data_IF_447283562270
#
_entry.id   IF_447283562270
#
_cell.length_a   1.000
_cell.length_b   1.000
_cell.length_c   1.000
_cell.angle_alpha   90.00
_cell.angle_beta   90.00
_cell.angle_gamma   90.00
#
_symmetry.space_group_name_H-M   'P 1'
#
loop_
_entity.id
_entity.type
_entity.pdbx_description
1 polymer ?
#
# COMPACT_ATOMS: atom_id res chain seq x y z
N UNK A 1 -12.76 -3.01 -4.31
CA UNK A 1 -13.30 -1.93 -4.77
C UNK A 1 -15.33 -2.64 -5.13
N UNK A 2 -16.21 -2.35 -5.03
CA UNK A 2 -17.50 -2.88 -5.30
C UNK A 2 -18.61 -1.93 -5.85
N UNK A 3 -19.26 -2.18 -7.13
CA UNK A 3 -20.20 -1.85 -7.63
C UNK A 3 -21.61 -1.98 -7.17
N UNK A 4 -22.50 -1.42 -7.31
CA UNK A 4 -23.67 -1.77 -6.90
C UNK A 4 -24.92 -0.83 -7.64
N UNK A 5 -25.23 -1.96 -8.83
CA UNK A 5 -26.45 -1.16 -9.58
C UNK A 5 -27.98 -1.17 -9.46
N UNK A 6 -28.58 -0.24 -8.76
CA UNK A 6 -29.90 -0.92 -8.83
C UNK A 6 -30.76 0.81 -9.59
N UNK A 7 -31.14 0.12 -10.65
CA UNK A 7 -32.06 0.36 -11.80
C UNK A 7 -31.91 2.09 -12.38
N UNK A 8 -31.86 2.59 -11.15
CA UNK A 8 -31.55 4.58 -11.65
C UNK A 8 -30.25 4.61 -10.79
N UNK A 9 -29.15 4.09 -9.74
CA UNK A 9 -28.90 4.88 -8.93
C UNK A 9 -27.58 3.86 -9.16
N UNK A 10 -26.25 4.25 -9.04
CA UNK A 10 -24.85 3.79 -8.77
C UNK A 10 -24.64 3.77 -7.17
N UNK A 11 -24.08 2.80 -6.64
CA UNK A 11 -23.29 2.58 -5.65
C UNK A 11 -22.02 2.37 -5.27
N UNK A 12 -21.23 2.90 -4.97
CA UNK A 12 -19.76 2.68 -5.08
C UNK A 12 -19.24 2.73 -3.66
N UNK A 13 -18.99 1.03 -3.30
CA UNK A 13 -18.24 0.58 -1.96
C UNK A 13 -17.07 0.37 -1.56
N UNK A 14 -16.12 1.35 -1.53
CA UNK A 14 -14.59 0.94 -1.14
C UNK A 14 -14.63 0.55 0.45
N UNK A 15 -13.60 -0.17 0.26
CA UNK A 15 -13.06 -0.80 1.56
C UNK A 15 -11.61 -1.35 1.59
N UNK A 16 -10.29 -0.91 2.20
CA UNK A 16 -9.33 -1.48 2.91
C UNK A 16 -9.37 -3.10 3.11
N UNK A 17 -10.12 -3.67 3.55
CA UNK A 17 -10.08 -5.05 4.46
C UNK A 17 -11.12 -5.77 3.52
N UNK A 18 -10.37 -6.61 2.66
CA UNK A 18 -11.22 -7.17 1.67
C UNK A 18 -12.54 -8.69 2.69
N UNK A 19 -11.92 -8.90 4.02
CA UNK A 19 -12.93 -10.15 4.79
C UNK A 19 -13.71 -9.32 5.32
N UNK A 20 -13.72 -7.41 5.63
CA UNK A 20 -14.80 -7.10 6.07
C UNK A 20 -15.66 -6.62 4.15
N UNK A 21 -15.34 -6.22 3.41
CA UNK A 21 -15.98 -6.48 2.54
C UNK A 21 -16.91 -8.03 1.99
N UNK A 22 -15.98 -9.10 2.25
CA UNK A 22 -16.96 -10.19 2.39
C UNK A 22 -18.12 -10.66 2.84
N UNK A 23 -17.77 -10.36 4.88
CA UNK A 23 -18.80 -9.47 5.54
C UNK A 23 -20.21 -9.22 5.63
N UNK A 24 -20.15 -7.99 4.88
CA UNK A 24 -20.65 -7.12 4.56
C UNK A 24 -21.61 -7.61 3.11
N UNK A 25 -20.93 -8.66 2.36
CA UNK A 25 -21.64 -9.06 1.12
C UNK A 25 -22.09 -10.64 1.29
N UNK A 26 -21.86 -11.02 2.76
CA UNK A 26 -21.98 -12.58 2.61
C UNK A 26 -23.84 -12.81 2.72
N UNK A 27 -24.35 -14.31 2.94
CA UNK A 27 -25.27 -14.68 2.26
C UNK A 27 -26.10 -14.25 2.91
N UNK A 28 -26.37 -13.84 4.22
CA UNK A 28 -27.07 -13.42 5.07
C UNK A 28 -27.55 -11.16 5.25
N UNK A 29 -26.60 -10.77 4.37
CA UNK A 29 -26.52 -9.01 3.76
C UNK A 29 -27.48 -9.14 2.80
N UNK A 30 -28.50 -7.42 3.03
CA UNK A 30 -29.11 -7.31 2.23
C UNK A 30 -28.61 -6.76 0.76
N UNK A 31 -27.77 -6.96 0.66
CA UNK A 31 -26.41 -6.38 -0.59
C UNK A 31 -26.44 -8.10 -1.78
N UNK A 32 -27.04 -8.89 -0.99
CA UNK A 32 -26.77 -10.67 -1.57
C UNK A 32 -27.21 -10.85 -2.97
N UNK A 33 -26.26 -10.93 -4.09
CA UNK A 33 -27.23 -11.40 -5.17
C UNK A 33 -27.60 -10.06 -6.54
N UNK A 34 -27.19 -8.59 -5.29
CA UNK A 34 -26.71 -7.53 -6.23
C UNK A 34 -25.62 -6.83 -6.49
N UNK A 35 -24.49 -7.78 -6.75
CA UNK A 35 -23.47 -7.30 -7.07
C UNK A 35 -23.61 -7.65 -8.91
N UNK A 36 -22.99 -6.07 -8.96
CA UNK A 36 -23.10 -5.93 -10.77
C UNK A 36 -21.52 -6.44 -10.80
N UNK A 37 -20.53 -5.86 -10.33
CA UNK A 37 -19.23 -5.94 -10.87
C UNK A 37 -18.26 -5.52 -9.37
N UNK A 38 -16.96 -6.46 -9.36
CA UNK A 38 -16.21 -6.41 -8.14
C UNK A 38 -15.01 -5.79 -8.63
N UNK A 39 -14.21 -4.82 -8.52
CA UNK A 39 -12.85 -4.47 -8.81
C UNK A 39 -11.96 -4.78 -8.23
N UNK A 40 -10.95 -5.66 -7.66
CA UNK A 40 -10.11 -5.79 -6.63
C UNK A 40 -8.99 -4.64 -7.28
N UNK A 41 -8.33 -3.60 -6.52
CA UNK A 41 -7.31 -2.52 -6.90
C UNK A 41 -6.03 -3.43 -6.80
N UNK A 42 -5.15 -4.03 -7.24
CA UNK A 42 -3.96 -4.65 -7.34
C UNK A 42 -3.16 -3.22 -7.38
N UNK A 43 -1.97 -3.36 -6.65
CA UNK A 43 -1.06 -2.30 -7.06
C UNK A 43 -0.25 -1.79 -8.23
N UNK A 44 0.34 -0.46 -8.74
CA UNK A 44 0.43 -0.47 -9.76
C UNK A 44 1.70 -1.18 -10.35
N UNK A 45 1.60 -1.56 -11.87
CA UNK A 45 3.23 -2.06 -12.60
C UNK A 45 3.53 -0.71 -12.69
N UNK A 46 5.17 -1.35 -13.10
CA UNK A 46 6.11 -0.90 -13.33
C UNK A 46 6.32 0.06 -14.15
N UNK A 47 5.38 0.03 -15.17
CA UNK A 47 5.59 0.91 -16.52
C UNK A 47 3.92 2.11 -15.67
N UNK A 48 3.34 1.93 -15.26
CA UNK A 48 2.50 3.56 -14.44
C UNK A 48 3.06 3.82 -13.53
N UNK A 49 4.01 2.71 -12.74
CA UNK A 49 4.82 3.73 -11.74
C UNK A 49 5.69 4.64 -12.42
N UNK A 50 6.23 4.52 -13.85
CA UNK A 50 7.33 5.18 -14.15
C UNK A 50 6.77 6.14 -14.58
N UNK A 51 5.73 7.07 -14.68
CA UNK A 51 4.68 8.02 -15.18
C UNK A 51 4.84 8.94 -13.72
N UNK A 52 4.40 8.62 -13.11
CA UNK A 52 4.70 9.64 -11.62
C UNK A 52 6.17 10.46 -11.77
N UNK A 53 7.36 9.72 -12.31
CA UNK A 53 8.64 10.77 -12.23
C UNK A 53 9.04 10.09 -13.17
N UNK A 54 8.51 11.18 -14.69
CA UNK A 54 9.57 10.61 -15.48
C UNK A 54 10.80 11.42 -15.94
N UNK A 55 11.10 12.30 -14.87
CA UNK A 55 12.52 13.27 -15.32
C UNK A 55 13.44 11.70 -14.85
N UNK A 56 12.99 10.96 -14.01
CA UNK A 56 14.17 10.01 -13.37
C UNK A 56 15.05 9.60 -14.39
N UNK A 57 16.18 8.93 -14.30
CA UNK A 57 16.77 8.47 -15.32
C UNK A 57 16.56 6.42 -14.94
N UNK A 58 16.73 5.82 -16.37
CA UNK A 58 16.25 4.38 -16.03
C UNK A 58 16.07 3.76 -14.89
N UNK A 59 17.75 3.86 -14.34
CA UNK A 59 18.02 3.15 -13.06
C UNK A 59 17.65 3.89 -11.80
N UNK A 60 17.49 4.67 -11.47
CA UNK A 60 16.56 5.50 -10.30
C UNK A 60 14.97 5.21 -10.36
N UNK A 61 14.38 4.48 -12.02
CA UNK A 61 13.22 4.06 -11.86
C UNK A 61 13.16 2.90 -11.23
N UNK A 62 13.74 2.11 -11.62
CA UNK A 62 13.99 0.75 -11.03
C UNK A 62 13.96 0.63 -9.39
N UNK A 63 14.96 1.79 -8.99
CA UNK A 63 15.31 1.04 -8.30
C UNK A 63 14.29 2.18 -6.98
N UNK A 64 13.48 3.01 -7.43
CA UNK A 64 12.39 3.91 -6.68
C UNK A 64 11.21 2.87 -6.52
N UNK A 65 10.78 2.14 -7.68
CA UNK A 65 10.19 0.64 -7.83
C UNK A 65 10.42 -0.33 -7.09
N UNK A 66 11.56 -0.71 -7.03
CA UNK A 66 12.02 -1.63 -5.83
C UNK A 66 11.82 -1.73 -4.16
N UNK A 67 11.88 0.08 -4.04
CA UNK A 67 11.69 0.67 -2.54
C UNK A 67 10.37 0.95 -2.36
N UNK A 68 9.49 1.30 -3.23
CA UNK A 68 8.25 1.60 -3.13
C UNK A 68 6.70 1.05 -3.28
N UNK A 69 7.65 -0.24 -4.10
CA UNK A 69 6.99 -0.99 -5.51
C UNK A 69 5.90 -0.27 -5.88
N UNK A 70 4.52 -1.12 -5.61
CA UNK A 70 2.96 -0.61 -7.08
C UNK A 70 2.30 0.24 -5.80
N UNK A 71 2.45 0.91 -4.74
CA UNK A 71 1.13 1.53 -3.74
C UNK A 71 1.14 2.64 -4.06
N UNK A 72 0.16 3.42 -4.58
CA UNK A 72 0.33 4.64 -5.24
C UNK A 72 0.24 5.57 -4.08
N UNK A 73 -0.08 5.59 -2.63
CA UNK A 73 0.17 6.25 -1.35
C UNK A 73 1.72 6.33 -1.22
N UNK A 74 2.51 5.04 -1.61
CA UNK A 74 4.19 5.80 -0.88
C UNK A 74 4.76 6.20 -2.37
N UNK A 75 4.31 6.01 -3.17
CA UNK A 75 4.71 7.42 -4.57
C UNK A 75 4.28 8.36 -4.07
N UNK A 76 3.65 8.95 -3.87
CA UNK A 76 3.16 10.31 -3.41
C UNK A 76 3.71 10.77 -1.99
N UNK A 77 4.28 10.05 -1.21
CA UNK A 77 5.41 10.69 -0.47
C UNK A 77 6.52 11.44 -0.64
N UNK A 78 7.12 10.78 -1.72
CA UNK A 78 8.38 10.99 -2.24
C UNK A 78 8.72 12.46 -2.82
N UNK A 79 9.51 13.15 -2.95
CA UNK A 79 9.64 14.10 -3.27
C UNK A 79 11.10 14.28 -4.52
N UNK A 80 10.58 13.86 -5.64
CA UNK A 80 11.26 13.04 -6.87
C UNK A 80 12.23 14.45 -7.52
N UNK A 81 12.21 15.72 -7.12
CA UNK A 81 13.68 16.22 -7.30
C UNK A 81 14.85 16.22 -6.34
N UNK A 82 13.94 15.21 -4.89
CA UNK A 82 15.70 15.05 -4.66
C UNK A 82 16.26 13.84 -4.65
N UNK A 83 17.64 13.80 -4.36
CA UNK A 83 17.88 12.21 -4.46
C UNK A 83 17.32 11.23 -3.59
N UNK A 84 17.15 9.92 -4.34
CA UNK A 84 16.34 8.45 -3.35
C UNK A 84 16.79 8.10 -2.40
N UNK A 85 17.94 8.18 -1.82
CA UNK A 85 18.34 8.11 -0.37
C UNK A 85 17.89 8.79 0.21
N UNK A 86 17.95 10.62 -0.14
CA UNK A 86 17.84 11.26 1.12
C UNK A 86 15.79 11.44 1.15
N UNK A 87 15.03 10.99 0.22
CA UNK A 87 13.72 10.23 0.37
C UNK A 87 13.76 9.31 1.41
N UNK A 88 14.38 8.35 1.30
CA UNK A 88 14.48 7.04 2.09
C UNK A 88 14.72 7.46 3.38
N UNK A 89 15.55 8.43 3.55
CA UNK A 89 15.87 9.09 5.18
C UNK A 89 15.06 9.50 5.94
N UNK A 90 14.31 10.29 5.28
CA UNK A 90 13.14 11.42 5.68
C UNK A 90 12.12 10.94 5.65
N UNK A 91 11.50 9.91 4.79
CA UNK A 91 10.38 9.61 4.61
C UNK A 91 9.77 8.37 5.04
N UNK A 92 11.28 7.29 4.94
CA UNK A 92 10.70 5.65 5.57
C UNK A 92 11.38 5.81 6.68
N UNK A 93 12.34 5.98 7.14
CA UNK A 93 13.45 5.89 8.49
C UNK A 93 13.07 6.74 9.13
N UNK A 94 12.16 7.80 8.99
CA UNK A 94 11.94 8.72 10.66
C UNK A 94 10.23 8.16 10.85
N UNK A 95 10.89 7.78 12.14
CA UNK A 95 9.77 7.55 13.35
C UNK A 95 8.21 8.29 13.11
N UNK A 96 8.33 9.31 12.95
CA UNK A 96 7.02 10.05 12.69
C UNK A 96 6.17 10.39 11.21
N UNK A 97 6.96 9.47 10.41
CA UNK A 97 6.04 9.47 8.90
C UNK A 97 5.37 8.44 8.92
N UNK A 98 3.97 8.50 7.79
CA UNK A 98 3.46 7.45 7.45
C UNK A 98 3.99 6.40 7.01
N UNK A 99 5.01 6.33 6.09
CA UNK A 99 5.88 5.04 5.68
C UNK A 99 6.38 4.17 6.48
N UNK A 100 7.18 5.09 7.63
CA UNK A 100 7.64 4.25 8.69
C UNK A 100 6.86 3.70 9.72
N UNK A 101 5.38 4.11 9.64
CA UNK A 101 4.24 3.23 10.85
C UNK A 101 4.01 1.81 9.29
N UNK A 102 3.59 2.30 8.47
CA UNK A 102 2.98 1.33 7.41
C UNK A 102 3.78 -0.19 7.23
N UNK A 103 4.83 0.19 7.26
CA UNK A 103 6.10 -0.74 7.08
C UNK A 103 6.32 -1.05 8.27
N UNK A 104 6.54 -0.90 9.19
CA UNK A 104 6.47 -1.31 10.69
C UNK A 104 5.41 -2.43 10.73
N UNK A 105 4.03 -1.71 10.40
CA UNK A 105 3.02 -2.68 10.40
C UNK A 105 3.02 -3.89 9.90
N UNK A 106 3.41 -3.99 8.22
CA UNK A 106 4.06 -4.67 7.42
C UNK A 106 4.95 -6.06 7.78
N UNK A 107 6.16 -5.30 8.16
CA UNK A 107 6.87 -6.18 9.37
C UNK A 107 6.41 -7.08 10.10
N UNK A 108 5.59 -6.27 11.26
CA UNK A 108 4.84 -6.69 12.44
C UNK A 108 4.05 -8.14 12.01
N UNK A 109 3.21 -8.35 10.72
CA UNK A 109 2.36 -8.97 10.37
C UNK A 109 3.19 -10.38 9.44
N UNK A 110 4.42 -10.01 8.76
CA UNK A 110 4.80 -11.16 8.44
C UNK A 110 5.82 -11.80 9.59
N UNK A 111 6.48 -10.95 10.46
CA UNK A 111 7.51 -11.53 11.92
C UNK A 111 6.44 -12.08 12.54
N UNK A 112 5.32 -13.17 12.92
CA UNK A 112 4.65 -13.39 13.80
C UNK A 112 5.23 -13.99 14.96
N UNK A 113 6.79 -14.04 15.46
CA UNK A 113 7.15 -14.59 16.24
C UNK A 113 7.94 -13.26 17.00
N UNK A 114 7.71 -12.91 18.15
CA UNK A 114 8.34 -11.69 19.00
C UNK A 114 9.25 -12.02 19.40
N UNK A 115 10.52 -12.81 19.55
CA UNK A 115 11.44 -12.77 20.04
C UNK A 115 12.60 -12.84 18.73
N UNK A 116 12.16 -12.28 17.62
CA UNK A 116 13.15 -11.93 16.54
C UNK A 116 13.38 -10.21 16.50
N UNK A 117 12.42 -9.74 16.48
CA UNK A 117 12.50 -8.26 16.86
C UNK A 117 13.24 -7.22 17.94
N UNK A 118 13.26 -8.47 19.37
CA UNK A 118 14.24 -8.09 20.08
C UNK A 118 16.09 -8.24 19.94
N UNK A 119 16.25 -9.14 19.04
CA UNK A 119 17.22 -9.75 18.96
C UNK A 119 18.64 -8.62 18.08
N UNK A 120 18.10 -7.60 17.29
CA UNK A 120 18.13 -6.91 16.28
C UNK A 120 19.03 -5.58 17.02
N UNK A 121 17.50 -5.55 18.14
CA UNK A 121 17.97 -4.14 18.62
C UNK A 121 18.92 -3.54 19.97
N UNK A 122 19.18 -4.98 19.86
CA UNK A 122 20.20 -5.42 21.29
C UNK A 122 21.88 -5.27 20.16
N UNK A 123 21.79 -5.80 19.37
CA UNK A 123 23.25 -5.76 18.65
C UNK A 123 23.79 -4.33 18.20
N UNK A 124 22.73 -3.38 18.08
CA UNK A 124 23.29 -2.30 17.63
C UNK A 124 23.55 -1.13 19.18
N UNK A 125 23.64 -1.99 20.19
CA UNK A 125 23.63 -0.76 20.97
C UNK A 125 25.12 -1.90 22.17
N UNK A 126 26.11 -2.53 21.50
CA UNK A 126 27.41 -2.98 22.19
C UNK A 126 28.25 -2.21 21.81
#
# INVERSE_FOLDING_TARGET
>A
MTVISVKKAFFVLCGSSIVMMESLLGYKSPLYGRRTEQILLEPLKFREVCEFFPQLKAEEKVLTYAVLGGTPAYLLEFDYRKPLLENIKGRILQKNTFLYHDTMFVLQQEFTEPRIYYSIRYITRS
#
